data_IF_021024326499
#
_entry.id   IF_021024326499
#
_cell.length_a   1.000
_cell.length_b   1.000
_cell.length_c   1.000
_cell.angle_alpha   90.00
_cell.angle_beta   90.00
_cell.angle_gamma   90.00
#
_symmetry.space_group_name_H-M   'P 1'
#
loop_
_entity.id
_entity.type
_entity.pdbx_description
1 polymer ?
#
# COMPACT_ATOMS: atom_id res chain seq x y z
N UNK A 1 15.12 10.10 -37.14
CA UNK A 1 14.23 10.03 -36.47
C UNK A 1 13.42 8.69 -36.60
N UNK A 2 12.71 8.42 -35.33
CA UNK A 2 12.09 7.56 -34.57
C UNK A 2 12.90 6.54 -33.58
N UNK A 3 13.12 7.07 -32.45
CA UNK A 3 12.24 6.73 -31.54
C UNK A 3 12.67 5.57 -30.58
N UNK A 4 12.67 4.98 -29.58
CA UNK A 4 11.74 4.25 -28.42
C UNK A 4 12.19 3.05 -28.37
N UNK A 5 12.68 2.62 -27.11
CA UNK A 5 12.69 1.43 -27.07
C UNK A 5 13.39 1.38 -25.33
N UNK A 6 13.47 1.72 -24.31
CA UNK A 6 14.10 1.60 -23.54
C UNK A 6 13.82 -0.10 -22.41
N UNK A 7 13.86 -1.12 -22.27
CA UNK A 7 13.57 -1.95 -22.07
C UNK A 7 13.73 -2.18 -20.34
N UNK A 8 13.24 -1.76 -19.94
CA UNK A 8 12.64 -1.64 -18.30
C UNK A 8 12.23 -3.38 -17.72
N UNK A 9 13.46 -3.84 -17.37
CA UNK A 9 13.27 -5.51 -17.21
C UNK A 9 12.53 -5.03 -15.53
N UNK A 10 11.26 -5.42 -15.50
CA UNK A 10 10.27 -5.72 -14.31
C UNK A 10 10.96 -7.00 -13.80
N UNK A 11 11.76 -7.03 -13.11
CA UNK A 11 12.21 -7.98 -12.15
C UNK A 11 10.93 -9.22 -11.65
N UNK A 12 11.04 -10.38 -12.30
CA UNK A 12 9.70 -11.15 -12.03
C UNK A 12 10.12 -11.28 -10.41
N UNK A 13 8.67 -11.03 -9.72
CA UNK A 13 8.84 -11.48 -7.93
C UNK A 13 9.66 -12.59 -7.89
N UNK A 14 10.21 -12.71 -6.47
CA UNK A 14 10.46 -13.68 -6.09
C UNK A 14 10.13 -15.01 -5.90
N UNK A 15 10.38 -16.28 -6.81
CA UNK A 15 9.32 -17.30 -6.69
C UNK A 15 9.03 -17.65 -4.97
N UNK A 16 7.71 -17.81 -4.67
CA UNK A 16 7.43 -17.43 -2.91
C UNK A 16 7.01 -16.46 -2.39
N UNK A 17 6.67 -15.57 -3.36
CA UNK A 17 6.24 -14.39 -2.37
C UNK A 17 4.86 -13.97 -3.19
N UNK A 18 4.18 -13.51 -2.14
CA UNK A 18 2.72 -13.02 -2.69
C UNK A 18 2.54 -11.81 -2.60
N UNK A 19 2.44 -11.16 -3.72
CA UNK A 19 2.14 -9.76 -4.02
C UNK A 19 0.32 -9.47 -3.97
N UNK A 20 -0.12 -8.33 -2.34
CA UNK A 20 -1.12 -8.06 -2.53
C UNK A 20 -1.32 -6.57 -2.18
N UNK A 21 -1.85 -5.88 -3.63
CA UNK A 21 -2.93 -4.69 -3.76
C UNK A 21 -3.57 -4.07 -2.68
N UNK A 22 -3.34 -2.60 -2.07
CA UNK A 22 -4.26 -1.89 -1.27
C UNK A 22 -4.65 -1.23 -1.58
N UNK A 23 -5.86 -1.14 -1.90
CA UNK A 23 -6.89 0.21 -2.30
C UNK A 23 -6.57 1.52 -1.51
N UNK A 24 -6.40 2.94 -2.22
CA UNK A 24 -6.78 3.53 -2.01
C UNK A 24 -7.99 3.82 -1.26
N UNK A 25 -8.25 4.70 0.37
CA UNK A 25 -9.33 4.99 0.49
C UNK A 25 -9.87 6.89 0.32
N UNK A 26 -10.68 7.07 -0.13
CA UNK A 26 -11.05 8.47 -1.18
C UNK A 26 -12.48 9.25 -0.04
N UNK A 27 -12.36 8.39 0.60
CA UNK A 27 -13.66 8.76 1.28
C UNK A 27 -13.14 10.20 2.04
N UNK A 28 -12.18 10.30 2.40
CA UNK A 28 -11.95 12.34 2.85
C UNK A 28 -11.43 12.72 2.17
N UNK A 29 -11.25 12.75 0.64
CA UNK A 29 -10.67 12.95 -0.12
C UNK A 29 -9.75 12.45 -1.19
N UNK A 30 -8.55 13.51 -1.32
CA UNK A 30 -7.53 13.43 -1.97
C UNK A 30 -6.00 13.40 -0.99
N UNK A 31 -6.27 13.20 0.39
CA UNK A 31 -5.36 12.66 1.48
C UNK A 31 -5.15 10.99 0.93
N UNK A 32 -3.45 11.01 2.09
CA UNK A 32 -3.46 9.82 1.41
C UNK A 32 -3.54 8.99 2.85
N UNK A 33 -4.67 7.85 2.50
CA UNK A 33 -5.14 6.90 3.03
C UNK A 33 -5.47 5.46 2.44
N UNK A 34 -5.03 4.78 3.04
CA UNK A 34 -5.24 3.18 2.53
C UNK A 34 -6.50 2.69 3.33
N UNK A 35 -7.34 1.58 2.62
CA UNK A 35 -7.94 0.93 3.03
C UNK A 35 -7.65 -0.29 4.46
N UNK A 36 -8.18 -0.12 5.25
CA UNK A 36 -8.30 -1.49 5.67
C UNK A 36 -8.95 -2.48 6.07
N UNK A 37 -9.18 -2.89 5.21
CA UNK A 37 -10.45 -3.89 5.45
C UNK A 37 -9.55 -5.20 4.64
N UNK A 38 -9.23 -6.25 5.01
CA UNK A 38 -8.45 -7.48 4.78
C UNK A 38 -8.65 -7.85 3.79
N UNK A 39 -7.54 -8.06 2.96
CA UNK A 39 -7.92 -8.84 1.51
C UNK A 39 -8.32 -10.12 1.12
N UNK A 40 -9.10 -10.70 0.35
CA UNK A 40 -9.70 -12.11 0.46
C UNK A 40 -8.34 -12.88 0.05
N UNK A 41 -7.80 -12.57 -0.99
CA UNK A 41 -6.98 -12.96 -1.50
C UNK A 41 -5.57 -13.56 -0.61
N UNK A 42 -5.77 -13.36 0.29
CA UNK A 42 -5.06 -14.07 2.28
C UNK A 42 -5.55 -14.85 2.67
N UNK A 43 -7.15 -14.70 2.77
CA UNK A 43 -8.24 -15.42 3.77
C UNK A 43 -7.78 -16.89 2.90
N UNK A 44 -7.09 -17.77 3.63
CA UNK A 44 -7.01 -19.31 3.51
C UNK A 44 -5.68 -19.44 3.59
N UNK A 45 -4.74 -18.42 3.13
CA UNK A 45 -3.55 -18.57 3.30
C UNK A 45 -2.47 -18.58 4.94
N UNK A 46 -3.39 -17.72 5.35
CA UNK A 46 -3.52 -17.45 6.94
C UNK A 46 -3.27 -18.95 7.90
N UNK A 47 -4.32 -19.35 7.55
CA UNK A 47 -5.14 -20.85 8.51
C UNK A 47 -4.01 -21.95 7.88
N UNK A 48 -3.06 -22.08 6.80
CA UNK A 48 -2.16 -23.14 6.83
C UNK A 48 0.01 -23.02 7.20
N UNK A 49 0.06 -21.51 6.42
CA UNK A 49 1.46 -21.57 6.73
C UNK A 49 1.75 -20.26 7.14
N UNK A 50 0.74 -19.27 7.01
CA UNK A 50 1.46 -17.92 7.18
C UNK A 50 0.83 -16.39 8.07
N UNK A 51 0.71 -17.04 9.28
CA UNK A 51 -0.65 -16.19 10.21
C UNK A 51 -0.54 -15.24 10.42
N UNK A 52 -1.03 -14.29 9.07
CA UNK A 52 -1.00 -12.63 9.26
C UNK A 52 -2.49 -12.79 9.87
N UNK A 53 -2.78 -12.89 11.23
CA UNK A 53 -3.99 -12.17 12.26
C UNK A 53 -4.64 -10.87 11.38
N UNK A 54 -5.73 -10.84 11.37
CA UNK A 54 -6.58 -9.90 10.41
C UNK A 54 -6.37 -8.43 11.11
N UNK A 55 -6.39 -8.97 12.93
CA UNK A 55 -6.32 -7.95 13.65
C UNK A 55 -4.76 -6.94 13.32
N UNK A 56 -3.63 -7.97 13.44
CA UNK A 56 -2.09 -7.09 13.15
C UNK A 56 -2.19 -6.11 11.87
N UNK A 57 -3.29 -6.88 10.59
CA UNK A 57 -3.12 -6.10 9.53
C UNK A 57 -3.66 -4.59 9.44
N UNK A 58 -4.96 -4.83 10.06
CA UNK A 58 -5.77 -3.83 10.34
C UNK A 58 -4.46 -2.80 11.35
N UNK A 59 -3.72 -3.75 12.30
CA UNK A 59 -3.26 -2.16 13.29
C UNK A 59 -2.04 -1.66 12.31
N UNK A 60 -1.67 -2.58 11.50
CA UNK A 60 -0.14 -2.71 10.54
C UNK A 60 -0.94 -0.96 10.07
N UNK A 61 -1.76 -1.36 9.05
CA UNK A 61 -2.36 -0.31 7.60
C UNK A 61 -2.49 0.82 8.85
N UNK A 62 -3.32 1.17 10.07
CA UNK A 62 -3.60 2.28 10.76
C UNK A 62 -2.32 2.86 10.78
N UNK A 63 -1.81 2.20 11.51
CA UNK A 63 0.09 2.56 11.79
C UNK A 63 0.36 3.46 10.28
N UNK A 64 0.59 2.74 9.08
CA UNK A 64 0.24 3.54 7.90
C UNK A 64 -0.03 4.61 7.39
N UNK A 65 -1.73 4.73 7.59
CA UNK A 65 -2.23 5.78 7.40
C UNK A 65 -2.00 7.02 8.64
N UNK A 66 -1.89 6.70 9.64
CA UNK A 66 -1.40 7.90 10.99
C UNK A 66 -0.22 8.18 10.70
N UNK A 67 0.91 7.49 10.16
CA UNK A 67 2.15 8.13 9.44
C UNK A 67 1.96 8.95 8.34
N UNK A 68 1.26 8.82 6.91
CA UNK A 68 1.09 9.48 6.14
C UNK A 68 0.07 10.69 6.82
N UNK A 69 -0.70 10.92 7.65
CA UNK A 69 -1.90 11.87 7.81
C UNK A 69 -0.65 12.57 8.72
N UNK A 70 0.19 12.18 9.55
CA UNK A 70 1.52 12.99 10.53
C UNK A 70 2.29 14.01 9.74
N UNK A 71 2.74 13.07 8.36
CA UNK A 71 3.19 13.80 7.70
C UNK A 71 3.00 14.83 6.29
N UNK A 72 1.62 14.61 5.96
CA UNK A 72 0.79 15.47 5.80
C UNK A 72 0.58 17.27 6.67
N UNK A 73 0.23 17.02 7.88
CA UNK A 73 -0.09 17.81 9.07
C UNK A 73 1.16 18.52 8.84
N UNK A 74 2.36 17.73 8.72
CA UNK A 74 3.50 18.61 8.74
C UNK A 74 4.12 19.30 7.99
N UNK A 75 3.70 19.21 6.60
CA UNK A 75 4.13 20.06 5.24
C UNK A 75 3.18 20.89 5.14
N UNK A 76 2.53 21.56 6.02
CA UNK A 76 2.05 23.00 6.25
C UNK A 76 3.26 23.93 6.03
N UNK A 77 4.09 24.28 5.24
CA UNK A 77 4.83 25.45 5.23
C UNK A 77 5.84 25.33 3.44
N UNK A 78 5.48 24.91 2.67
CA UNK A 78 6.01 25.22 1.85
C UNK A 78 4.83 25.70 0.28
N UNK A 79 4.34 26.64 0.00
CA UNK A 79 4.01 26.61 -1.49
C UNK A 79 3.52 28.27 -1.17
N UNK A 80 4.49 29.04 -1.54
CA UNK A 80 3.96 30.26 -2.27
C UNK A 80 4.11 30.37 -3.64
N UNK A 81 3.12 30.28 -4.23
CA UNK A 81 2.99 30.62 -6.00
C UNK A 81 1.87 32.22 -5.77
#
# INVERSE_FOLDING_TARGET
MEELGGNGKVASPPQGCMKVFIQRDYSEGTSVKFQTKFPQELNGKVFFIWAIEPSIFEQMLNTVNSMYAEAEQMSCGRYCE
#
